data_IF_946988722788
#
_entry.id   IF_946988722788
#
_cell.length_a   1.000
_cell.length_b   1.000
_cell.length_c   1.000
_cell.angle_alpha   90.00
_cell.angle_beta   90.00
_cell.angle_gamma   90.00
#
_symmetry.space_group_name_H-M   'P 1'
#
loop_
_entity.id
_entity.type
_entity.pdbx_description
1 polymer ?
#
# COMPACT_ATOMS: atom_id res chain seq x y z
N UNK A 1 -57.05 -13.85 44.37
CA UNK A 1 -56.78 -12.30 44.48
C UNK A 1 -55.40 -12.34 43.30
N UNK A 2 -55.81 -11.06 42.90
CA UNK A 2 -54.61 -10.75 41.70
C UNK A 2 -54.95 -11.37 40.23
N UNK A 3 -55.49 -10.72 39.29
CA UNK A 3 -54.63 -9.43 38.37
C UNK A 3 -53.83 -9.52 37.45
N UNK A 4 -54.66 -9.43 35.96
CA UNK A 4 -54.19 -8.85 34.92
C UNK A 4 -53.08 -9.73 34.51
N UNK A 5 -52.89 -9.49 32.64
CA UNK A 5 -53.40 -8.89 32.03
C UNK A 5 -52.94 -8.85 30.37
N UNK A 6 -53.95 -8.95 29.35
CA UNK A 6 -53.70 -9.30 27.56
C UNK A 6 -52.60 -8.63 27.57
N UNK A 7 -52.06 -9.52 26.28
CA UNK A 7 -52.07 -8.98 24.97
C UNK A 7 -51.37 -10.33 24.07
N UNK A 8 -52.18 -10.32 22.68
CA UNK A 8 -52.43 -11.38 21.69
C UNK A 8 -51.34 -10.30 20.50
N UNK A 9 -50.06 -10.59 20.56
CA UNK A 9 -49.36 -10.17 18.80
C UNK A 9 -48.50 -11.44 18.52
N UNK A 10 -47.93 -12.00 16.95
CA UNK A 10 -48.53 -11.87 15.82
C UNK A 10 -48.36 -13.13 14.88
N UNK A 11 -49.05 -13.31 13.69
CA UNK A 11 -48.46 -14.83 13.00
C UNK A 11 -46.91 -14.50 12.42
N UNK A 12 -46.73 -15.50 12.16
CA UNK A 12 -45.42 -15.42 11.42
C UNK A 12 -45.80 -16.63 10.31
N UNK A 13 -45.71 -15.83 8.84
CA UNK A 13 -46.32 -16.77 7.81
C UNK A 13 -45.11 -16.26 6.56
N UNK A 14 -45.11 -17.76 6.35
CA UNK A 14 -44.67 -18.09 4.53
C UNK A 14 -43.37 -17.83 4.29
N UNK A 15 -42.08 -18.71 4.21
CA UNK A 15 -40.93 -18.37 3.75
C UNK A 15 -41.45 -19.16 2.16
N UNK A 16 -41.21 -18.76 0.96
CA UNK A 16 -40.96 -18.81 -0.20
C UNK A 16 -40.22 -18.84 -1.03
N UNK A 17 -39.22 -19.80 -1.33
CA UNK A 17 -37.94 -19.16 -2.22
C UNK A 17 -38.05 -18.41 -3.71
N UNK A 18 -36.83 -17.67 -4.36
CA UNK A 18 -37.06 -17.92 -5.62
C UNK A 18 -35.40 -17.38 -5.61
N UNK A 19 -34.71 -18.72 -5.80
CA UNK A 19 -32.98 -18.45 -6.52
C UNK A 19 -33.19 -18.24 -8.53
N UNK A 20 -33.11 -17.73 -9.18
CA UNK A 20 -31.74 -17.79 -10.10
C UNK A 20 -31.29 -16.32 -10.25
N UNK A 21 -29.85 -16.73 -10.22
CA UNK A 21 -28.82 -16.31 -10.91
C UNK A 21 -28.40 -15.59 -11.61
N UNK A 22 -27.20 -14.90 -11.78
CA UNK A 22 -26.10 -13.73 -12.91
C UNK A 22 -24.96 -14.30 -12.84
N UNK A 23 -24.85 -15.35 -13.06
CA UNK A 23 -23.06 -15.31 -13.40
C UNK A 23 -22.45 -14.62 -14.29
N UNK A 24 -21.14 -14.39 -14.56
CA UNK A 24 -20.56 -12.96 -15.37
C UNK A 24 -20.34 -12.09 -14.94
N UNK A 25 -18.51 -11.87 -14.81
CA UNK A 25 -17.57 -12.02 -14.57
C UNK A 25 -16.29 -11.33 -14.37
N UNK A 26 -15.32 -12.16 -14.32
CA UNK A 26 -14.06 -11.34 -13.60
C UNK A 26 -13.55 -12.04 -12.43
N UNK A 27 -12.51 -12.96 -12.90
CA UNK A 27 -11.66 -14.37 -12.08
C UNK A 27 -10.60 -13.77 -11.10
N UNK A 28 -11.85 -13.98 -10.17
CA UNK A 28 -10.82 -14.18 -8.37
C UNK A 28 -10.59 -15.16 -8.35
N UNK A 29 -10.01 -15.93 -9.52
CA UNK A 29 -9.40 -17.53 -9.21
C UNK A 29 -8.05 -17.16 -9.47
N UNK A 30 -7.35 -17.75 -8.02
CA UNK A 30 -6.01 -17.81 -7.64
C UNK A 30 -4.76 -16.82 -7.19
N UNK A 31 -5.32 -15.69 -6.68
CA UNK A 31 -4.51 -14.74 -6.03
C UNK A 31 -4.18 -15.04 -4.26
N UNK A 32 -4.61 -15.65 -3.82
CA UNK A 32 -4.92 -15.61 -2.10
C UNK A 32 -4.01 -16.97 -2.28
N UNK A 33 -2.80 -16.95 -1.44
CA UNK A 33 -1.64 -18.11 -0.50
C UNK A 33 -0.63 -17.84 -0.60
N UNK A 34 0.29 -16.74 -1.01
CA UNK A 34 0.94 -16.46 -1.24
C UNK A 34 1.83 -14.98 -0.37
N UNK A 35 2.35 -15.16 1.26
CA UNK A 35 2.81 -14.34 2.24
C UNK A 35 3.45 -13.38 1.28
N UNK A 36 3.98 -13.50 0.49
CA UNK A 36 5.32 -12.73 -0.62
C UNK A 36 4.44 -11.63 -1.32
N UNK A 37 3.01 -12.08 -1.74
CA UNK A 37 2.25 -10.94 -2.52
C UNK A 37 1.80 -9.74 -1.22
N UNK A 38 1.37 -10.76 0.05
CA UNK A 38 0.69 -10.06 0.82
C UNK A 38 2.06 -9.01 1.48
N UNK A 39 3.11 -9.00 1.34
CA UNK A 39 4.30 -8.27 1.48
C UNK A 39 4.65 -7.58 0.41
N UNK A 40 4.39 -7.70 -0.28
CA UNK A 40 4.47 -6.37 -1.65
C UNK A 40 3.22 -5.40 -1.33
N UNK A 41 1.62 -5.90 -1.26
CA UNK A 41 0.86 -5.17 -1.46
C UNK A 41 1.24 -3.88 0.17
N UNK A 42 1.37 -4.59 0.92
CA UNK A 42 1.61 -3.97 2.21
C UNK A 42 2.71 -2.71 1.97
N UNK A 43 3.70 -2.67 1.10
CA UNK A 43 4.40 -1.79 0.43
C UNK A 43 4.04 -0.94 0.06
N UNK A 44 3.31 -1.37 -1.06
CA UNK A 44 2.86 -0.59 -2.03
C UNK A 44 1.74 0.35 -0.86
N UNK A 45 0.69 -0.44 -0.32
CA UNK A 45 -0.03 0.71 1.06
C UNK A 45 0.93 2.04 1.44
N UNK A 46 1.78 1.51 1.94
CA UNK A 46 2.73 2.28 2.69
C UNK A 46 2.84 3.60 1.80
N UNK A 47 3.65 3.38 0.88
CA UNK A 47 4.09 4.12 -0.41
C UNK A 47 3.04 4.67 -1.07
N UNK A 48 1.40 4.42 -1.45
CA UNK A 48 0.58 4.90 -1.76
C UNK A 48 -0.70 5.62 -1.42
N UNK A 49 -0.59 5.60 -0.22
CA UNK A 49 -1.55 5.76 1.10
C UNK A 49 -1.12 6.93 1.83
N UNK A 50 -0.92 8.03 1.16
CA UNK A 50 -0.86 8.84 2.27
C UNK A 50 -2.16 10.51 2.12
N UNK A 51 -1.13 11.28 3.08
CA UNK A 51 0.10 12.15 3.85
C UNK A 51 -0.31 10.77 4.95
N UNK A 52 1.39 10.77 5.56
CA UNK A 52 2.17 9.57 6.46
C UNK A 52 2.65 10.73 7.21
N UNK A 53 1.96 11.78 8.19
CA UNK A 53 2.33 13.65 8.44
C UNK A 53 3.46 13.00 9.66
N UNK A 54 3.80 11.37 10.38
CA UNK A 54 4.62 10.80 10.71
C UNK A 54 5.94 10.93 10.15
N UNK A 55 5.60 9.83 9.16
CA UNK A 55 6.75 9.78 8.48
C UNK A 55 7.79 11.28 7.30
N UNK A 56 6.68 12.14 7.35
CA UNK A 56 6.85 13.28 6.55
C UNK A 56 7.48 14.28 7.48
N UNK A 57 7.15 14.46 8.71
CA UNK A 57 7.42 15.01 9.79
C UNK A 57 9.06 14.55 9.93
N UNK A 58 9.18 13.21 10.14
CA UNK A 58 10.57 12.96 10.77
C UNK A 58 11.82 13.38 9.30
N UNK A 59 11.10 13.01 8.46
CA UNK A 59 11.80 13.30 7.07
C UNK A 59 11.86 14.99 6.84
N UNK A 60 11.67 15.72 7.24
CA UNK A 60 11.63 16.91 6.72
C UNK A 60 11.66 17.85 7.45
N UNK A 61 11.78 17.56 8.36
CA UNK A 61 11.70 18.64 9.91
C UNK A 61 13.63 18.51 10.10
N UNK A 62 13.87 19.90 10.08
CA UNK A 62 15.14 20.15 10.09
C UNK A 62 16.00 19.98 11.52
N UNK A 63 14.91 20.04 12.42
CA UNK A 63 15.51 19.75 14.38
C UNK A 63 15.89 18.15 14.13
N UNK A 64 15.44 17.67 12.97
CA UNK A 64 15.67 16.19 13.16
C UNK A 64 16.76 15.60 12.92
N UNK A 65 17.63 16.76 12.21
CA UNK A 65 19.00 16.65 11.51
C UNK A 65 19.83 17.09 12.01
N UNK A 66 21.06 16.01 12.32
CA UNK A 66 22.27 16.65 12.91
C UNK A 66 23.63 16.09 11.86
N UNK A 67 24.69 16.52 12.49
CA UNK A 67 26.18 16.27 11.68
C UNK A 67 26.60 15.41 12.77
N UNK A 68 27.38 13.99 12.60
CA UNK A 68 27.91 13.30 13.10
C UNK A 68 28.97 12.63 12.44
N UNK A 69 29.98 12.76 12.44
CA UNK A 69 31.39 12.54 12.11
C UNK A 69 31.62 12.96 10.42
N UNK A 70 31.02 14.08 10.12
CA UNK A 70 30.85 14.97 8.77
C UNK A 70 29.47 14.74 7.66
N UNK A 71 28.67 13.46 8.66
CA UNK A 71 27.52 13.16 8.16
C UNK A 71 26.33 13.47 9.00
N UNK A 72 25.14 13.48 7.74
CA UNK A 72 24.09 14.15 8.02
C UNK A 72 22.95 13.12 8.46
N UNK A 73 22.91 12.89 9.72
CA UNK A 73 21.97 11.90 10.42
C UNK A 73 20.75 12.33 11.17
N UNK A 74 19.58 11.41 10.87
CA UNK A 74 18.32 11.65 10.94
C UNK A 74 17.65 10.21 11.51
N UNK A 75 17.74 10.47 13.21
CA UNK A 75 17.76 9.21 13.99
C UNK A 75 16.01 9.18 13.90
N UNK A 76 15.17 9.98 14.07
CA UNK A 76 13.78 10.15 13.96
C UNK A 76 13.25 9.72 12.85
N UNK A 77 13.73 9.84 11.20
CA UNK A 77 13.45 9.11 9.76
C UNK A 77 13.94 7.74 10.03
N UNK A 78 15.07 7.58 10.55
CA UNK A 78 15.11 5.93 10.73
C UNK A 78 14.85 4.98 11.31
N UNK A 79 14.54 5.49 12.58
CA UNK A 79 13.31 4.92 13.10
C UNK A 79 11.87 4.40 12.09
N UNK A 80 11.40 5.55 12.11
CA UNK A 80 10.30 5.29 11.20
C UNK A 80 10.45 4.37 9.87
N UNK A 81 11.61 4.40 9.29
CA UNK A 81 11.60 3.93 8.05
C UNK A 81 11.94 2.39 9.11
N UNK A 82 12.46 1.90 9.58
CA UNK A 82 12.38 0.39 10.32
C UNK A 82 10.92 0.04 11.26
N UNK A 83 10.50 0.96 11.66
CA UNK A 83 9.41 0.52 12.04
C UNK A 83 7.98 0.09 11.46
N UNK A 84 8.05 0.82 10.39
CA UNK A 84 6.90 0.76 9.06
C UNK A 84 7.84 -0.31 7.89
N UNK A 85 9.34 -0.03 7.66
CA UNK A 85 9.56 -1.20 6.05
C UNK A 85 10.41 -2.34 6.83
N UNK A 86 10.99 -2.17 7.98
CA UNK A 86 12.40 -3.18 8.57
C UNK A 86 11.57 -4.72 8.36
N UNK A 87 10.76 -4.87 8.30
CA UNK A 87 10.32 -6.56 8.60
C UNK A 87 10.20 -6.99 6.72
N UNK A 88 9.80 -6.30 6.07
CA UNK A 88 9.67 -6.87 4.87
C UNK A 88 10.82 -6.52 3.82
N UNK A 89 11.89 -5.79 4.28
CA UNK A 89 13.15 -5.62 3.22
C UNK A 89 14.25 -6.62 3.98
N UNK A 90 15.56 -7.18 3.48
CA UNK A 90 16.69 -7.11 3.95
C UNK A 90 17.50 -5.57 3.89
N UNK A 91 17.66 -5.88 5.33
CA UNK A 91 19.09 -4.43 5.48
C UNK A 91 19.15 -3.72 4.30
N UNK A 92 20.43 -4.73 3.71
CA UNK A 92 20.92 -3.99 2.27
C UNK A 92 20.18 -3.26 1.40
N UNK A 93 18.63 -3.67 1.00
CA UNK A 93 18.22 -3.13 0.10
C UNK A 93 17.34 -2.32 0.71
N UNK A 94 16.79 -2.26 2.08
CA UNK A 94 16.09 -1.06 2.85
C UNK A 94 16.48 0.06 2.56
N UNK A 95 17.89 0.57 2.56
CA UNK A 95 18.69 1.29 2.80
C UNK A 95 18.79 2.01 1.09
N UNK A 96 18.97 0.76 0.52
CA UNK A 96 18.94 1.40 -1.48
C UNK A 96 17.62 1.47 -1.31
N UNK A 97 16.10 1.16 -1.18
CA UNK A 97 15.00 1.38 -1.10
C UNK A 97 14.84 3.06 -0.89
N UNK A 98 15.19 2.92 0.26
CA UNK A 98 15.13 4.18 0.93
C UNK A 98 15.54 5.48 0.05
N UNK A 99 16.66 5.39 -0.45
CA UNK A 99 17.40 6.10 -0.98
C UNK A 99 16.82 6.69 -2.38
N UNK A 100 16.19 5.35 -2.95
CA UNK A 100 15.67 5.83 -4.65
C UNK A 100 14.61 5.53 -4.72
N UNK A 101 13.59 5.29 -4.20
CA UNK A 101 12.38 5.33 -4.31
C UNK A 101 11.21 5.22 -3.11
N UNK A 102 11.39 5.10 -1.26
CA UNK A 102 10.72 4.79 -0.34
C UNK A 102 10.55 6.41 -0.30
N UNK A 103 11.29 7.03 -0.30
CA UNK A 103 10.79 8.89 -0.31
C UNK A 103 9.77 9.48 -1.50
N UNK A 104 9.94 8.69 -2.70
CA UNK A 104 9.64 9.31 -3.57
C UNK A 104 8.13 10.34 -3.94
N UNK A 105 7.36 8.75 -4.02
CA UNK A 105 6.10 9.25 -3.88
C UNK A 105 5.13 10.04 -2.82
N UNK A 106 5.75 9.45 -1.41
CA UNK A 106 4.83 10.56 -0.37
C UNK A 106 5.48 12.00 -0.57
N UNK A 107 7.05 12.16 -0.81
CA UNK A 107 7.47 13.08 -0.62
C UNK A 107 6.88 14.09 -1.46
N UNK A 108 6.99 13.69 -3.19
CA UNK A 108 6.41 14.25 -3.87
C UNK A 108 5.14 14.83 -3.87
N UNK A 109 3.80 13.93 -3.66
CA UNK A 109 2.44 14.41 -2.99
C UNK A 109 2.40 15.38 -1.88
N UNK A 110 3.46 15.04 -0.82
CA UNK A 110 3.37 16.37 -0.10
C UNK A 110 3.58 17.50 -0.60
N UNK A 111 4.61 17.55 -0.80
CA UNK A 111 5.50 18.82 -1.37
C UNK A 111 4.24 19.77 -2.53
N UNK A 112 3.87 18.90 -3.35
CA UNK A 112 2.63 19.69 -4.41
C UNK A 112 1.37 19.39 -3.50
N UNK A 113 1.27 19.24 -2.15
CA UNK A 113 -0.34 18.89 -1.84
C UNK A 113 -1.25 18.28 -2.74
N UNK A 114 -0.90 17.20 -2.63
CA UNK A 114 -1.66 15.88 -3.01
C UNK A 114 -1.58 15.16 -2.23
N UNK A 115 -2.80 14.22 -2.00
CA UNK A 115 -3.21 12.89 -0.60
C UNK A 115 -3.15 11.98 -2.32
N UNK A 116 -2.41 10.58 -1.76
CA UNK A 116 -2.06 9.37 -2.79
C UNK A 116 -3.34 8.26 -2.24
N UNK A 117 -3.76 7.50 -2.84
CA UNK A 117 -4.85 5.94 -2.23
C UNK A 117 -4.48 5.02 -3.26
N UNK A 118 -4.00 3.89 -2.59
CA UNK A 118 -3.87 3.03 -3.83
C UNK A 118 -5.42 2.29 -3.71
N UNK A 119 -5.86 1.72 -4.86
CA UNK A 119 -7.21 1.57 -5.53
C UNK A 119 -7.18 -0.06 -5.78
N UNK A 120 -6.31 -0.61 -6.41
CA UNK A 120 -6.49 -1.73 -6.59
C UNK A 120 -4.41 -2.42 -7.00
N UNK A 121 -4.04 -3.41 -7.03
CA UNK A 121 -3.00 -4.10 -7.15
C UNK A 121 -3.14 -5.29 -8.10
N UNK A 122 -2.43 -5.42 -8.93
CA UNK A 122 -1.88 -6.88 -9.81
C UNK A 122 -0.72 -7.34 -9.76
N UNK A 123 -0.46 -8.61 -9.08
CA UNK A 123 0.55 -9.29 -8.78
C UNK A 123 0.80 -10.46 -9.31
N UNK A 124 1.70 -10.50 -10.20
CA UNK A 124 1.85 -12.16 -10.78
C UNK A 124 3.70 -12.29 -10.49
N UNK A 125 3.60 -13.75 -10.08
CA UNK A 125 5.21 -14.65 -9.91
C UNK A 125 5.30 -14.66 -11.69
N UNK A 126 6.60 -14.37 -11.71
CA UNK A 126 7.22 -14.56 -13.04
C UNK A 126 7.86 -15.76 -13.56
N UNK A 127 6.97 -16.20 -14.56
CA UNK A 127 7.26 -17.55 -15.14
C UNK A 127 8.45 -17.78 -15.59
N UNK A 128 9.46 -17.12 -15.51
CA UNK A 128 11.08 -17.35 -15.86
C UNK A 128 11.97 -17.12 -14.79
N UNK A 129 11.80 -16.71 -13.44
CA UNK A 129 12.46 -16.25 -12.60
C UNK A 129 12.10 -16.33 -11.48
N UNK A 130 12.63 -17.69 -10.53
CA UNK A 130 11.91 -17.62 -9.27
C UNK A 130 11.94 -16.22 -8.23
N UNK A 131 11.17 -16.57 -7.63
CA UNK A 131 10.83 -15.37 -6.26
C UNK A 131 10.78 -14.04 -7.25
N UNK A 132 10.66 -14.07 -8.03
CA UNK A 132 10.37 -12.32 -8.67
C UNK A 132 8.71 -12.14 -9.03
N UNK A 133 8.44 -11.14 -8.63
CA UNK A 133 6.90 -10.98 -9.11
C UNK A 133 7.02 -9.45 -9.44
N UNK A 134 5.82 -9.86 -10.49
CA UNK A 134 5.70 -8.33 -11.03
C UNK A 134 4.35 -7.37 -10.53
N UNK A 135 4.43 -6.01 -10.59
CA UNK A 135 3.10 -5.35 -9.72
C UNK A 135 2.89 -4.38 -10.53
N UNK A 136 1.60 -4.44 -10.67
CA UNK A 136 0.95 -3.02 -11.20
C UNK A 136 -0.17 -2.62 -10.25
N UNK A 137 0.21 -1.18 -9.52
CA UNK A 137 -0.57 -0.78 -8.70
C UNK A 137 -1.61 0.32 -9.47
N UNK A 138 -2.48 0.65 -8.82
CA UNK A 138 -4.17 1.77 -9.22
C UNK A 138 -3.75 2.78 -8.11
N UNK A 139 -3.33 3.83 -8.62
CA UNK A 139 -3.15 4.98 -7.40
C UNK A 139 -3.81 6.03 -7.91
N UNK A 140 -5.01 6.39 -7.17
CA UNK A 140 -5.69 7.63 -7.08
C UNK A 140 -4.73 8.65 -6.24
N UNK A 141 -4.97 9.69 -6.92
CA UNK A 141 -4.55 10.92 -6.53
C UNK A 141 -5.22 12.59 -6.62
N UNK A 142 -5.18 13.09 -5.68
CA UNK A 142 -6.17 14.42 -5.56
C UNK A 142 -5.71 15.73 -4.82
N UNK A 143 -5.52 16.95 -5.19
CA UNK A 143 -5.38 18.13 -4.46
C UNK A 143 -6.57 18.40 -3.69
N UNK A 144 -6.32 18.74 -3.01
CA UNK A 144 -7.24 19.41 -1.68
C UNK A 144 -8.62 20.06 -2.50
N UNK A 145 -9.79 19.64 -2.80
CA UNK A 145 -11.01 20.19 -3.35
C UNK A 145 -10.79 20.03 -4.99
N UNK A 146 -9.78 19.73 -5.40
CA UNK A 146 -9.56 19.31 -6.96
C UNK A 146 -10.14 18.55 -7.36
N UNK A 147 -10.38 17.75 -8.42
CA UNK A 147 -10.72 16.50 -9.25
C UNK A 147 -9.68 15.11 -8.97
N UNK A 148 -10.41 14.48 -8.51
CA UNK A 148 -9.90 13.13 -8.45
C UNK A 148 -9.13 12.42 -9.91
N UNK A 149 -7.49 12.01 -9.96
CA UNK A 149 -6.87 11.53 -10.88
C UNK A 149 -6.34 10.08 -10.98
N UNK A 150 -6.05 9.57 -11.53
CA UNK A 150 -5.61 8.17 -11.45
C UNK A 150 -4.39 7.42 -12.49
N UNK A 151 -3.55 6.99 -11.85
CA UNK A 151 -2.21 6.38 -12.84
C UNK A 151 -2.12 5.00 -11.74
N UNK A 152 -1.49 4.52 -13.51
CA UNK A 152 -1.09 3.14 -13.15
C UNK A 152 0.61 2.87 -12.82
N UNK A 153 1.64 2.64 -11.68
CA UNK A 153 2.16 1.90 -11.34
C UNK A 153 2.82 1.01 -11.35
N UNK A 154 3.98 0.51 -12.19
CA UNK A 154 4.37 -0.66 -12.65
C UNK A 154 5.72 -1.06 -11.64
N UNK A 155 6.22 -2.31 -11.71
CA UNK A 155 7.33 -2.93 -10.87
C UNK A 155 7.77 -3.94 -10.75
N UNK A 156 8.81 -4.09 -10.28
CA UNK A 156 9.40 -6.04 -10.05
C UNK A 156 9.67 -6.06 -8.63
N UNK A 157 9.58 -6.86 -8.09
CA UNK A 157 10.53 -7.32 -6.57
C UNK A 157 11.01 -8.60 -6.76
N UNK A 158 11.93 -8.89 -6.27
CA UNK A 158 12.77 -9.83 -6.17
C UNK A 158 12.82 -10.06 -4.47
N UNK A 159 12.46 -11.49 -4.20
CA UNK A 159 12.95 -12.30 -2.87
C UNK A 159 13.73 -12.40 -2.33
N UNK A 160 14.71 -12.47 -1.29
CA UNK A 160 15.50 -13.09 -1.10
C UNK A 160 15.65 -14.10 -0.87
N UNK A 161 16.46 -15.41 -1.23
CA UNK A 161 16.70 -16.32 -1.37
C UNK A 161 17.99 -16.89 0.01
N UNK A 162 18.14 -15.79 0.99
CA UNK A 162 18.70 -16.09 1.88
C UNK A 162 17.92 -15.69 3.36
N UNK A 163 17.29 -14.20 2.91
CA UNK A 163 16.48 -14.19 4.13
C UNK A 163 15.05 -13.93 4.09
N UNK A 164 14.37 -15.28 4.26
CA UNK A 164 13.21 -16.53 3.91
C UNK A 164 12.36 -14.76 4.33
N UNK A 165 10.78 -14.04 2.97
CA UNK A 165 9.95 -13.46 3.20
C UNK A 165 10.43 -12.37 3.12
N UNK A 166 11.46 -11.89 3.02
CA UNK A 166 12.41 -10.32 2.87
C UNK A 166 12.41 -10.33 0.99
N UNK A 167 12.28 -8.95 1.20
CA UNK A 167 12.60 -8.13 -0.29
C UNK A 167 13.92 -7.88 0.11
N UNK A 168 14.82 -8.69 -1.18
CA UNK A 168 16.07 -8.50 -1.94
C UNK A 168 16.17 -7.63 -2.89
N UNK A 169 15.22 -6.86 -3.91
CA UNK A 169 15.25 -5.75 -4.80
C UNK A 169 14.05 -5.38 -4.80
N UNK A 170 13.66 -4.16 -4.90
CA UNK A 170 12.30 -3.71 -4.97
C UNK A 170 12.81 -2.46 -6.20
N UNK A 171 11.75 -2.00 -7.00
CA UNK A 171 12.35 -1.51 -8.52
C UNK A 171 10.51 -1.07 -8.84
N UNK A 172 10.51 0.25 -8.87
CA UNK A 172 9.67 0.59 -9.76
C UNK A 172 9.88 0.92 -11.04
N UNK A 173 9.36 0.61 -12.20
CA UNK A 173 9.65 -0.02 -14.11
C UNK A 173 9.10 1.27 -14.84
N UNK A 174 7.63 1.48 -14.39
CA UNK A 174 6.96 2.43 -14.68
C UNK A 174 5.77 3.22 -13.82
N UNK A 175 5.44 4.68 -13.92
CA UNK A 175 4.11 5.24 -13.35
C UNK A 175 3.71 6.04 -13.87
N UNK A 176 3.53 5.52 -15.55
CA UNK A 176 2.69 6.43 -16.64
C UNK A 176 2.61 7.50 -16.45
N UNK A 177 3.20 8.06 -15.86
CA UNK A 177 3.20 9.70 -15.81
C UNK A 177 2.74 10.25 -14.58
N UNK A 178 2.55 9.43 -13.52
CA UNK A 178 1.92 9.98 -12.44
C UNK A 178 2.98 11.12 -11.27
N UNK A 179 4.48 10.65 -11.29
CA UNK A 179 5.64 11.52 -11.42
C UNK A 179 5.01 13.48 -11.90
N UNK A 180 5.42 13.19 -12.94
CA UNK A 180 5.26 14.13 -13.95
C UNK A 180 3.50 14.99 -13.54
N UNK A 181 2.71 14.51 -12.85
CA UNK A 181 0.98 15.06 -12.93
C UNK A 181 1.29 15.04 -11.37
N UNK A 182 1.85 14.87 -10.25
CA UNK A 182 2.32 15.03 -9.22
C UNK A 182 2.60 16.53 -9.28
N UNK A 183 3.73 16.83 -9.97
CA UNK A 183 4.28 17.86 -10.20
C UNK A 183 3.68 19.50 -10.87
N UNK A 184 2.30 19.46 -11.10
CA UNK A 184 1.36 20.52 -11.07
C UNK A 184 0.45 20.42 -10.61
#
# INVERSE_FOLDING_TARGET
>A
MQKGASKLKLALAVLTVLAAVFTIGGCMAAKADDPKMETIERVLELQFNGPDEEFLEAMWNPANKQIVDGVEVNEAFEQQVDDKYGAYFTDSELDQFMRVFGTYFPGLADIYGYELRLEDVDIELSDTVANRYLFTAEVAFQKKGGKEQRAEVGGVVLFSTVQEGKIGKFTYTDDQGLSERLKQ
#
